data_IF_308089236072
#
_entry.id   IF_308089236072
#
_cell.length_a   1.000
_cell.length_b   1.000
_cell.length_c   1.000
_cell.angle_alpha   90.00
_cell.angle_beta   90.00
_cell.angle_gamma   90.00
#
_symmetry.space_group_name_H-M   'P 1'
#
loop_
_entity.id
_entity.type
_entity.pdbx_description
1 polymer ?
#
# COMPACT_ATOMS: atom_id res chain seq x y z
N UNK A 1 -73.83 -15.57 -1.47
CA UNK A 1 -73.30 -16.75 -2.01
C UNK A 1 -72.62 -17.33 -1.48
N UNK A 2 -73.24 -18.86 -0.57
CA UNK A 2 -73.11 -19.42 0.68
C UNK A 2 -71.98 -20.68 0.35
N UNK A 3 -70.78 -20.30 1.13
CA UNK A 3 -69.90 -21.92 1.09
C UNK A 3 -69.90 -22.78 2.61
N UNK A 4 -70.54 -23.76 2.38
CA UNK A 4 -70.47 -24.69 3.72
C UNK A 4 -68.54 -24.97 3.30
N UNK A 5 -68.81 -25.69 5.36
CA UNK A 5 -67.38 -26.28 5.50
C UNK A 5 -67.64 -27.03 6.22
N UNK A 6 -67.60 -28.80 5.80
CA UNK A 6 -67.90 -29.66 6.87
C UNK A 6 -66.45 -30.06 7.46
N UNK A 7 -66.70 -30.51 8.54
CA UNK A 7 -65.74 -30.87 9.75
C UNK A 7 -65.17 -32.03 9.19
N UNK A 8 -63.43 -32.34 9.48
CA UNK A 8 -62.53 -32.93 9.47
C UNK A 8 -62.88 -34.25 10.50
N UNK A 9 -62.64 -35.24 10.23
CA UNK A 9 -62.58 -36.90 11.37
C UNK A 9 -61.54 -37.31 12.47
N UNK A 10 -61.81 -37.17 13.52
CA UNK A 10 -61.25 -37.35 14.57
C UNK A 10 -60.53 -38.97 14.57
N UNK A 11 -59.25 -39.33 14.18
CA UNK A 11 -58.35 -39.75 14.03
C UNK A 11 -57.52 -40.05 15.08
N UNK A 12 -57.26 -41.82 15.75
CA UNK A 12 -57.01 -41.60 17.15
C UNK A 12 -55.40 -41.90 17.22
N UNK A 13 -54.75 -41.68 18.33
CA UNK A 13 -53.01 -42.25 18.73
C UNK A 13 -52.80 -44.10 18.11
N UNK A 14 -51.50 -44.04 17.92
CA UNK A 14 -51.73 -45.42 18.18
C UNK A 14 -50.07 -44.98 17.90
N UNK A 15 -49.11 -45.67 19.07
CA UNK A 15 -47.66 -45.10 18.76
C UNK A 15 -46.75 -46.44 18.08
N UNK A 16 -45.88 -45.39 17.54
CA UNK A 16 -44.54 -46.53 17.65
C UNK A 16 -43.38 -45.57 17.68
N UNK A 17 -42.67 -46.21 19.17
CA UNK A 17 -41.31 -45.41 19.17
C UNK A 17 -40.58 -45.52 18.07
N UNK A 18 -39.68 -45.11 17.52
CA UNK A 18 -38.53 -44.34 17.29
C UNK A 18 -37.50 -42.87 17.33
N UNK A 19 -36.53 -42.67 17.87
CA UNK A 19 -36.10 -41.63 17.86
C UNK A 19 -34.94 -41.33 16.76
N UNK A 20 -35.25 -40.33 16.75
CA UNK A 20 -33.75 -39.47 15.43
C UNK A 20 -34.95 -38.29 15.18
N UNK A 21 -34.68 -36.93 15.83
CA UNK A 21 -33.45 -36.32 15.52
C UNK A 21 -33.16 -35.24 14.23
N UNK A 22 -33.21 -34.02 14.19
CA UNK A 22 -32.82 -33.27 13.15
C UNK A 22 -34.06 -33.08 11.73
N UNK A 23 -35.28 -32.27 12.00
CA UNK A 23 -35.20 -31.12 10.91
C UNK A 23 -33.70 -30.60 10.65
N UNK A 24 -33.38 -30.18 9.39
CA UNK A 24 -32.19 -29.83 8.70
C UNK A 24 -32.84 -28.20 8.73
N UNK A 25 -31.85 -27.47 9.88
CA UNK A 25 -31.89 -25.65 9.67
C UNK A 25 -31.42 -25.70 7.80
N UNK A 26 -32.37 -25.54 6.98
CA UNK A 26 -32.37 -24.30 5.91
C UNK A 26 -31.91 -22.86 6.52
N UNK A 27 -31.18 -22.53 6.89
CA UNK A 27 -30.71 -21.16 7.60
C UNK A 27 -29.23 -20.79 6.83
N UNK A 28 -28.37 -20.04 6.22
CA UNK A 28 -27.58 -19.72 6.55
C UNK A 28 -26.65 -20.01 5.44
N UNK A 29 -26.74 -19.49 3.95
CA UNK A 29 -25.94 -20.11 2.86
C UNK A 29 -25.72 -18.72 2.50
N UNK A 30 -24.66 -18.34 3.45
CA UNK A 30 -24.12 -16.78 2.98
C UNK A 30 -22.48 -16.66 3.45
N UNK A 31 -21.71 -17.17 2.62
CA UNK A 31 -20.07 -15.97 3.10
C UNK A 31 -19.63 -17.12 4.23
N UNK A 32 -19.73 -18.14 4.83
CA UNK A 32 -18.58 -19.04 5.63
C UNK A 32 -17.26 -19.02 4.80
N UNK A 33 -16.22 -18.83 5.71
CA UNK A 33 -15.16 -19.77 5.06
C UNK A 33 -14.60 -21.11 5.74
N UNK A 34 -14.81 -21.67 4.47
CA UNK A 34 -14.07 -23.25 4.81
C UNK A 34 -13.36 -23.15 6.26
N UNK A 35 -13.86 -24.16 7.19
CA UNK A 35 -12.70 -24.12 8.70
C UNK A 35 -11.33 -24.34 8.26
N UNK A 36 -11.07 -25.51 7.50
CA UNK A 36 -9.45 -25.55 7.11
C UNK A 36 -8.91 -24.67 6.55
N UNK A 37 -9.64 -23.44 5.67
CA UNK A 37 -9.47 -22.14 5.45
C UNK A 37 -8.58 -21.32 6.44
N UNK A 38 -9.67 -21.20 7.10
CA UNK A 38 -9.95 -19.87 8.05
C UNK A 38 -8.30 -20.80 9.20
N UNK A 39 -8.41 -21.61 9.68
CA UNK A 39 -7.30 -22.63 10.44
C UNK A 39 -6.24 -22.29 9.45
N UNK A 40 -5.96 -22.35 8.17
CA UNK A 40 -4.40 -22.27 7.77
C UNK A 40 -3.79 -20.63 7.82
N UNK A 41 -5.37 -19.59 7.75
CA UNK A 41 -5.06 -17.91 7.89
C UNK A 41 -4.54 -17.80 8.84
N UNK A 42 -5.49 -18.59 10.22
CA UNK A 42 -5.03 -18.23 11.43
C UNK A 42 -3.21 -18.51 11.59
N UNK A 43 -3.29 -19.70 11.30
CA UNK A 43 -1.75 -20.03 11.49
C UNK A 43 -0.58 -19.18 10.76
N UNK A 44 -0.92 -18.68 9.43
CA UNK A 44 -0.15 -17.97 9.03
C UNK A 44 0.37 -16.69 9.57
N UNK A 45 -1.10 -16.13 10.12
CA UNK A 45 -0.79 -14.91 10.94
C UNK A 45 -0.30 -14.71 12.35
N UNK A 46 -0.30 -16.41 12.97
CA UNK A 46 0.68 -16.36 14.02
C UNK A 46 1.83 -16.49 13.78
N UNK A 47 2.17 -17.43 12.84
CA UNK A 47 3.43 -17.90 12.77
C UNK A 47 4.25 -16.22 12.14
N UNK A 48 3.98 -15.46 11.42
CA UNK A 48 4.65 -14.28 11.04
C UNK A 48 4.32 -13.36 11.21
N UNK A 49 4.86 -12.15 11.95
CA UNK A 49 4.17 -10.76 12.34
C UNK A 49 3.86 -10.14 11.13
N UNK A 50 4.33 -10.28 9.52
CA UNK A 50 4.13 -9.16 8.75
C UNK A 50 3.57 -10.21 7.63
N UNK A 51 2.35 -10.18 7.34
CA UNK A 51 1.95 -11.01 6.16
C UNK A 51 1.33 -10.46 4.84
N UNK A 52 1.63 -10.74 3.82
CA UNK A 52 0.96 -10.02 2.79
C UNK A 52 0.66 -11.45 1.99
N UNK A 53 -1.05 -10.93 1.55
CA UNK A 53 -1.62 -11.87 0.65
C UNK A 53 -1.90 -10.91 -0.61
N UNK A 54 -1.11 -11.50 -1.84
CA UNK A 54 -0.81 -10.92 -2.46
C UNK A 54 -0.95 -11.73 -4.13
N UNK A 55 -1.10 -10.88 -5.36
CA UNK A 55 -0.92 -11.85 -6.28
C UNK A 55 0.19 -11.88 -6.96
N UNK A 56 0.44 -12.89 -6.92
CA UNK A 56 2.12 -13.10 -7.35
C UNK A 56 2.75 -13.39 -6.13
N UNK A 57 4.25 -12.93 -6.21
CA UNK A 57 5.30 -13.44 -5.57
C UNK A 57 5.94 -11.89 -5.01
N UNK A 58 6.52 -11.64 -3.91
CA UNK A 58 7.94 -10.74 -3.96
C UNK A 58 8.23 -10.30 -5.07
N UNK A 59 9.11 -11.50 -5.49
CA UNK A 59 9.77 -11.53 -6.89
C UNK A 59 9.61 -11.41 -8.11
N UNK A 60 7.95 -12.01 -8.60
CA UNK A 60 7.58 -11.86 -9.59
C UNK A 60 5.93 -11.22 -9.16
N UNK A 61 5.68 -10.15 -8.94
CA UNK A 61 4.32 -9.54 -8.53
C UNK A 61 2.91 -9.60 -9.84
N UNK A 62 1.85 -10.42 -9.81
CA UNK A 62 1.24 -10.33 -11.46
C UNK A 62 0.21 -9.33 -10.95
N UNK A 63 0.71 -8.34 -10.23
CA UNK A 63 -0.46 -7.27 -10.50
C UNK A 63 -0.25 -6.24 -9.91
N UNK A 64 -0.55 -4.90 -10.37
CA UNK A 64 0.33 -3.41 -10.38
C UNK A 64 0.05 -2.66 -8.57
N UNK A 65 -1.13 -3.63 -8.04
CA UNK A 65 -1.14 -2.75 -6.74
C UNK A 65 -0.51 -4.08 -5.84
N UNK A 66 -0.15 -5.09 -6.07
CA UNK A 66 0.58 -6.11 -5.71
C UNK A 66 2.02 -5.61 -5.71
N UNK A 67 2.02 -5.25 -6.89
CA UNK A 67 3.82 -4.70 -7.31
C UNK A 67 4.15 -3.24 -6.38
N UNK A 68 2.70 -2.39 -6.24
CA UNK A 68 3.15 -1.24 -5.02
C UNK A 68 3.12 -1.66 -3.67
N UNK A 69 2.30 -2.72 -3.38
CA UNK A 69 2.62 -2.47 -2.06
C UNK A 69 3.80 -3.76 -1.53
N UNK A 70 4.16 -4.70 -2.65
CA UNK A 70 5.78 -5.01 -2.35
C UNK A 70 6.98 -4.16 -2.61
N UNK A 71 6.97 -3.11 -3.15
CA UNK A 71 7.93 -2.39 -3.36
C UNK A 71 8.03 -1.41 -1.63
N UNK A 72 6.79 -0.85 -1.31
CA UNK A 72 6.86 -0.13 -0.38
C UNK A 72 7.71 -0.55 0.88
N UNK A 73 6.87 -2.01 1.56
CA UNK A 73 7.36 -3.07 2.34
C UNK A 73 9.09 -3.72 2.05
N UNK A 74 9.66 -3.49 0.91
CA UNK A 74 10.97 -3.99 0.11
C UNK A 74 11.63 -2.85 0.67
N UNK A 75 10.75 -1.15 0.79
CA UNK A 75 12.24 -0.12 1.23
C UNK A 75 12.25 0.21 3.16
N UNK A 76 11.40 -0.70 3.57
CA UNK A 76 10.92 -0.46 5.27
C UNK A 76 11.49 -1.92 5.69
N UNK A 77 11.50 -3.12 5.35
CA UNK A 77 11.62 -4.33 6.04
C UNK A 77 13.08 -5.18 4.90
N UNK A 78 13.79 -5.84 5.67
CA UNK A 78 14.48 -6.49 5.10
C UNK A 78 13.44 -8.08 4.56
N UNK A 79 12.94 -8.66 5.35
CA UNK A 79 11.58 -9.62 5.15
C UNK A 79 10.36 -9.54 5.52
N UNK A 80 9.48 -10.41 5.05
CA UNK A 80 8.16 -10.39 5.72
C UNK A 80 7.25 -11.54 4.78
N UNK A 81 6.50 -12.20 5.13
CA UNK A 81 5.97 -13.00 4.54
C UNK A 81 4.84 -13.32 3.70
N UNK A 82 5.10 -13.84 2.41
CA UNK A 82 4.07 -13.64 1.22
C UNK A 82 3.62 -14.48 1.01
N UNK A 83 2.04 -14.68 0.77
CA UNK A 83 0.99 -15.77 0.18
C UNK A 83 0.67 -15.32 -0.76
N UNK A 84 0.81 -15.86 -2.11
CA UNK A 84 0.59 -15.70 -3.55
C UNK A 84 -0.72 -16.47 -3.54
N UNK A 85 -2.12 -15.84 -3.45
CA UNK A 85 -3.16 -16.30 -3.73
C UNK A 85 -3.60 -16.40 -4.86
N UNK A 86 -2.99 -16.63 -5.99
CA UNK A 86 -3.31 -17.10 -7.43
C UNK A 86 -3.20 -18.93 -7.76
N UNK A 87 -2.45 -19.72 -6.63
CA UNK A 87 -1.90 -20.46 -6.20
C UNK A 87 -3.08 -21.39 -5.64
N UNK A 88 -4.43 -20.83 -5.00
CA UNK A 88 -5.01 -21.38 -4.11
C UNK A 88 -6.33 -20.41 -4.34
N UNK A 89 -7.31 -20.66 -4.70
CA UNK A 89 -8.38 -19.65 -5.17
C UNK A 89 -9.27 -20.03 -3.91
N UNK A 90 -8.82 -21.05 -3.07
CA UNK A 90 -9.96 -21.40 -1.49
C UNK A 90 -9.22 -20.23 -1.13
N UNK A 91 -8.05 -19.79 -0.56
CA UNK A 91 -7.39 -18.69 0.47
C UNK A 91 -7.87 -17.36 -0.54
N UNK A 92 -7.78 -17.60 -1.71
CA UNK A 92 -8.03 -15.99 -2.46
C UNK A 92 -9.28 -15.20 -2.25
N UNK A 93 -10.43 -16.58 -2.14
CA UNK A 93 -11.98 -15.93 -1.54
C UNK A 93 -11.96 -15.85 0.02
N UNK A 94 -11.27 -16.86 0.57
CA UNK A 94 -11.26 -16.98 2.19
C UNK A 94 -10.88 -15.61 2.48
N UNK A 95 -9.36 -15.24 2.53
CA UNK A 95 -8.98 -13.76 2.82
C UNK A 95 -9.58 -12.74 2.70
N UNK A 96 -10.42 -12.43 1.83
CA UNK A 96 -11.79 -11.54 1.71
C UNK A 96 -12.52 -11.40 2.67
N UNK A 97 -13.13 -12.60 2.72
CA UNK A 97 -14.25 -12.88 3.78
C UNK A 97 -13.47 -13.21 5.23
N UNK A 98 -12.36 -13.05 5.83
CA UNK A 98 -11.42 -13.29 6.31
C UNK A 98 -11.45 -11.71 7.55
N UNK A 99 -10.86 -11.18 6.33
CA UNK A 99 -10.48 -9.93 6.79
C UNK A 99 -11.44 -9.25 6.28
N UNK A 100 -13.35 -8.99 6.11
CA UNK A 100 -13.63 -8.61 5.55
C UNK A 100 -13.95 -7.70 4.76
N UNK A 101 -12.48 -7.93 3.45
CA UNK A 101 -12.29 -6.76 2.97
C UNK A 101 -12.16 -7.35 1.39
N UNK A 102 -13.10 -6.91 0.48
CA UNK A 102 -12.87 -7.28 -0.87
C UNK A 102 -12.01 -7.57 -1.55
N UNK A 103 -10.71 -6.64 -1.69
CA UNK A 103 -9.71 -6.58 -2.56
C UNK A 103 -8.47 -7.24 -2.23
N UNK A 104 -7.52 -7.64 -3.07
CA UNK A 104 -6.45 -8.01 -2.96
C UNK A 104 -5.06 -7.08 -3.51
N UNK A 105 -4.10 -6.56 -3.26
CA UNK A 105 -3.49 -7.10 -2.10
C UNK A 105 -3.98 -7.26 -0.58
N UNK A 106 -3.74 -8.08 0.29
CA UNK A 106 -3.44 -7.38 1.82
C UNK A 106 -2.78 -7.33 2.63
N UNK A 107 -2.26 -6.66 3.73
CA UNK A 107 -1.19 -6.91 4.36
C UNK A 107 -1.70 -7.28 5.90
N UNK A 108 -1.13 -7.88 6.40
CA UNK A 108 -1.15 -8.32 8.16
C UNK A 108 0.11 -7.84 8.91
N UNK A 109 -0.69 -6.96 9.96
CA UNK A 109 0.52 -6.88 10.76
C UNK A 109 0.21 -7.06 12.14
N UNK A 110 0.64 -8.25 12.66
CA UNK A 110 1.38 -8.50 14.29
C UNK A 110 -0.50 -9.54 14.28
N UNK A 111 -0.73 -10.06 13.27
CA UNK A 111 -2.23 -10.83 12.98
C UNK A 111 -3.59 -9.74 12.61
N UNK A 112 -3.57 -8.79 12.89
CA UNK A 112 -4.56 -7.58 12.71
C UNK A 112 -4.07 -7.03 11.10
N UNK A 113 -5.67 -6.84 10.17
CA UNK A 113 -5.63 -6.22 8.90
C UNK A 113 -5.69 -4.86 8.92
N UNK A 114 -4.67 -4.11 8.42
CA UNK A 114 -3.98 -2.70 7.60
C UNK A 114 -4.34 -2.31 6.71
N UNK A 115 -4.38 -3.43 5.60
CA UNK A 115 -5.77 -2.90 4.67
C UNK A 115 -5.07 -2.99 2.81
N UNK A 116 -5.50 -2.76 1.69
CA UNK A 116 -5.01 -3.01 1.08
C UNK A 116 -4.02 -1.47 0.33
N UNK A 117 -3.63 -1.78 -1.19
CA UNK A 117 -2.12 -1.09 -1.60
C UNK A 117 -2.57 0.30 -1.15
N UNK A 118 -4.15 0.82 -1.25
CA UNK A 118 -4.10 2.34 -0.95
C UNK A 118 -3.61 3.10 0.31
N UNK A 119 -4.19 2.24 0.75
CA UNK A 119 -3.68 2.52 2.65
C UNK A 119 -2.54 2.04 2.83
N UNK A 120 -1.73 1.07 2.43
CA UNK A 120 -0.05 1.13 2.68
C UNK A 120 0.27 2.39 2.14
N UNK A 121 0.08 2.81 0.77
CA UNK A 121 0.64 3.61 0.62
C UNK A 121 0.59 5.17 1.69
N UNK A 122 -0.56 5.56 1.55
CA UNK A 122 -1.34 6.37 2.95
C UNK A 122 -0.44 6.57 4.02
N UNK A 123 -0.58 5.54 4.74
CA UNK A 123 0.40 4.98 5.93
C UNK A 123 1.71 5.27 5.66
N UNK A 124 2.58 4.65 4.89
CA UNK A 124 4.03 4.77 4.48
C UNK A 124 4.33 6.54 3.98
N UNK A 125 3.17 7.03 3.68
CA UNK A 125 3.70 8.36 3.41
C UNK A 125 3.44 9.43 4.81
N UNK A 126 2.43 9.19 5.35
CA UNK A 126 2.07 10.07 6.87
C UNK A 126 3.47 9.55 7.84
N UNK A 127 3.81 8.39 7.41
CA UNK A 127 5.31 7.28 8.83
C UNK A 127 4.07 6.23 9.60
N UNK A 128 2.70 6.13 9.09
CA UNK A 128 2.16 5.46 9.72
C UNK A 128 2.36 4.01 10.07
N UNK A 129 2.76 3.79 9.18
CA UNK A 129 3.21 2.35 8.12
C UNK A 129 4.34 1.79 9.40
N UNK A 130 5.13 2.57 9.14
CA UNK A 130 7.05 2.71 10.00
C UNK A 130 6.22 2.50 11.39
N UNK A 131 5.66 3.05 12.21
CA UNK A 131 4.98 2.97 13.52
C UNK A 131 4.33 1.65 13.66
N UNK A 132 3.26 1.05 12.53
CA UNK A 132 2.78 0.03 13.28
C UNK A 132 3.71 -1.24 13.06
N UNK A 133 4.92 -1.03 11.95
CA UNK A 133 6.06 -1.92 11.81
C UNK A 133 7.25 -1.61 12.91
N UNK A 134 6.90 -0.62 13.80
CA UNK A 134 8.34 -1.13 14.98
C UNK A 134 9.07 0.12 14.97
N UNK A 135 9.10 0.53 13.85
CA UNK A 135 10.22 1.06 13.07
C UNK A 135 10.51 2.75 13.28
N UNK A 136 11.65 3.15 13.32
CA UNK A 136 11.18 4.85 14.00
C UNK A 136 11.11 5.39 12.70
N UNK A 137 10.26 6.62 13.02
CA UNK A 137 9.45 7.37 11.98
C UNK A 137 10.48 7.85 11.09
N UNK A 138 9.82 8.11 9.98
CA UNK A 138 10.85 8.75 8.90
C UNK A 138 11.25 10.09 9.12
N UNK A 139 13.13 10.08 9.20
CA UNK A 139 13.55 11.71 9.32
C UNK A 139 12.74 12.69 8.32
N UNK A 140 12.27 13.59 9.05
CA UNK A 140 11.41 14.64 8.15
C UNK A 140 12.28 15.96 8.41
N UNK A 141 13.32 16.06 8.74
CA UNK A 141 14.15 17.48 8.87
C UNK A 141 14.45 17.66 7.21
N UNK A 142 13.81 18.97 6.98
CA UNK A 142 14.85 19.44 5.44
C UNK A 142 16.24 19.64 4.86
N UNK A 143 16.27 18.75 4.06
CA UNK A 143 17.91 18.82 3.73
C UNK A 143 18.73 20.06 3.15
N UNK A 144 19.58 20.45 3.72
CA UNK A 144 20.33 21.43 3.31
C UNK A 144 20.64 21.15 1.76
N UNK A 145 20.23 22.26 1.17
CA UNK A 145 19.94 22.04 -0.46
C UNK A 145 21.12 23.61 -0.99
N UNK A 146 21.42 23.18 -2.19
CA UNK A 146 21.84 24.45 -2.75
C UNK A 146 21.59 24.56 -4.13
N UNK A 147 21.03 26.02 -4.78
CA UNK A 147 20.61 25.88 -6.01
C UNK A 147 21.42 26.87 -6.30
N UNK A 148 21.84 27.06 -7.60
CA UNK A 148 22.62 28.25 -8.35
C UNK A 148 21.69 28.91 -8.92
N UNK A 149 22.24 29.90 -9.10
CA UNK A 149 21.51 31.62 -9.97
C UNK A 149 21.12 30.94 -11.13
N UNK A 150 21.54 29.97 -11.83
CA UNK A 150 21.56 30.01 -13.59
C UNK A 150 20.19 28.80 -13.30
N UNK A 151 20.46 27.77 -12.34
CA UNK A 151 19.23 26.77 -11.60
C UNK A 151 17.70 27.30 -11.43
N UNK A 152 18.22 28.30 -10.74
CA UNK A 152 17.04 29.01 -10.24
C UNK A 152 16.62 29.94 -11.23
N UNK A 153 17.09 30.42 -11.90
CA UNK A 153 16.47 31.43 -13.18
C UNK A 153 15.63 30.01 -13.85
N UNK A 154 16.13 28.85 -14.24
CA UNK A 154 15.75 27.78 -15.53
C UNK A 154 14.53 27.63 -14.83
N UNK A 155 14.14 27.20 -13.55
CA UNK A 155 13.60 26.39 -12.32
C UNK A 155 12.28 27.12 -12.54
N UNK A 156 12.43 29.02 -12.31
CA UNK A 156 11.49 30.00 -12.51
C UNK A 156 10.69 30.01 -13.69
N UNK A 157 11.56 29.97 -14.49
CA UNK A 157 10.99 30.19 -16.21
C UNK A 157 9.97 28.78 -16.02
N UNK A 158 10.66 27.70 -15.98
CA UNK A 158 9.76 25.98 -16.40
C UNK A 158 8.30 26.54 -15.36
N UNK A 159 8.42 26.59 -13.80
CA UNK A 159 7.29 27.06 -13.35
C UNK A 159 6.29 27.91 -13.79
N UNK A 160 6.59 29.20 -14.65
CA UNK A 160 5.70 30.00 -14.48
C UNK A 160 4.67 29.61 -16.24
N UNK A 161 4.78 28.31 -16.51
CA UNK A 161 4.18 27.44 -17.73
C UNK A 161 2.79 27.28 -16.56
N UNK A 162 3.52 26.68 -15.50
CA UNK A 162 2.62 25.66 -14.94
C UNK A 162 2.28 26.13 -13.43
N UNK A 163 1.00 26.68 -13.20
CA UNK A 163 1.01 27.50 -11.86
C UNK A 163 -0.06 26.49 -11.17
N UNK A 164 0.29 26.48 -9.80
CA UNK A 164 -0.25 25.71 -8.94
C UNK A 164 0.39 24.26 -8.87
N UNK A 165 1.59 24.13 -9.50
CA UNK A 165 2.72 22.78 -9.37
C UNK A 165 3.80 23.13 -8.44
N UNK A 166 4.34 22.17 -7.96
CA UNK A 166 5.66 22.35 -6.99
C UNK A 166 6.63 21.43 -7.79
N UNK A 167 7.73 22.05 -7.82
CA UNK A 167 9.09 21.34 -8.01
C UNK A 167 9.54 19.89 -7.30
N UNK A 168 9.19 18.71 -7.81
CA UNK A 168 9.30 17.28 -6.82
C UNK A 168 11.18 16.62 -7.33
N UNK A 169 11.62 16.40 -6.31
CA UNK A 169 12.99 16.16 -6.41
C UNK A 169 13.16 14.41 -5.86
N UNK A 170 13.14 13.70 -6.96
CA UNK A 170 12.56 12.19 -6.28
C UNK A 170 14.29 11.92 -6.42
N UNK A 171 15.27 11.25 -5.01
CA UNK A 171 16.76 10.39 -5.92
C UNK A 171 16.45 9.26 -5.18
N UNK A 172 16.61 8.21 -6.10
CA UNK A 172 16.69 6.82 -6.20
C UNK A 172 17.96 5.99 -5.14
N UNK A 173 17.93 4.97 -4.67
CA UNK A 173 19.04 4.54 -3.85
C UNK A 173 19.96 4.44 -4.62
N UNK A 174 20.36 4.35 -5.84
CA UNK A 174 21.65 4.58 -6.99
C UNK A 174 21.63 5.64 -7.30
N UNK A 175 21.05 6.74 -6.81
CA UNK A 175 21.43 8.26 -6.47
C UNK A 175 21.34 8.69 -8.36
N UNK A 176 20.71 8.04 -8.83
CA UNK A 176 19.41 8.29 -9.78
C UNK A 176 18.58 9.40 -9.20
N UNK A 177 18.65 10.72 -10.14
CA UNK A 177 17.54 11.64 -9.49
C UNK A 177 16.63 12.29 -10.78
N UNK A 178 15.67 12.74 -10.32
CA UNK A 178 14.51 12.72 -11.40
C UNK A 178 13.90 14.24 -10.78
N UNK A 179 13.32 15.24 -11.65
CA UNK A 179 12.89 16.33 -11.45
C UNK A 179 11.32 16.14 -12.14
N UNK A 180 10.65 17.02 -11.27
CA UNK A 180 9.05 16.37 -11.79
C UNK A 180 8.39 17.78 -11.31
N UNK A 181 7.19 18.67 -11.98
CA UNK A 181 6.21 19.51 -11.92
C UNK A 181 4.93 18.38 -11.64
N UNK A 182 4.96 18.24 -10.48
CA UNK A 182 3.55 17.76 -9.85
C UNK A 182 2.76 18.96 -8.38
N UNK A 183 1.48 18.70 -8.53
CA UNK A 183 0.71 19.29 -7.42
C UNK A 183 1.64 18.94 -5.93
N UNK A 184 1.32 19.70 -4.92
CA UNK A 184 2.08 19.35 -3.32
C UNK A 184 1.31 18.04 -2.65
N UNK A 185 2.44 17.80 -2.07
CA UNK A 185 1.71 16.33 -1.56
C UNK A 185 1.80 17.05 -0.14
N UNK A 186 0.59 16.11 0.64
CA UNK A 186 0.37 16.12 2.10
C UNK A 186 1.84 15.76 2.83
N UNK A 187 2.50 15.24 2.41
CA UNK A 187 3.66 14.03 2.73
C UNK A 187 5.11 14.81 2.52
N UNK A 188 5.08 15.86 1.78
CA UNK A 188 6.38 16.16 1.70
C UNK A 188 7.21 16.81 2.12
N UNK A 189 8.29 16.83 2.43
CA UNK A 189 9.13 17.75 2.96
C UNK A 189 10.06 18.77 1.81
N UNK A 190 9.39 20.30 2.20
CA UNK A 190 10.09 21.11 1.43
C UNK A 190 10.88 21.78 1.83
N UNK A 191 12.33 22.26 1.07
CA UNK A 191 13.92 22.48 1.35
C UNK A 191 13.66 23.87 0.59
N UNK A 192 13.75 24.99 1.18
CA UNK A 192 14.09 26.28 0.52
C UNK A 192 15.39 26.25 -0.11
N UNK A 193 15.51 26.74 -1.31
CA UNK A 193 16.78 27.31 -1.66
C UNK A 193 16.77 28.19 -2.62
N UNK A 194 17.65 29.23 -2.94
CA UNK A 194 17.66 30.33 -3.85
C UNK A 194 16.09 30.61 -4.24
N UNK A 195 15.27 31.14 -3.23
CA UNK A 195 13.87 31.32 -3.05
C UNK A 195 13.07 30.36 -3.54
N UNK A 196 13.66 29.13 -3.80
CA UNK A 196 12.51 28.20 -4.31
C UNK A 196 12.39 26.99 -3.33
N UNK A 197 10.95 26.15 -3.29
CA UNK A 197 10.88 25.48 -2.58
C UNK A 197 11.12 24.07 -3.37
N UNK A 198 11.56 23.04 -2.91
CA UNK A 198 11.77 21.77 -3.74
C UNK A 198 10.98 20.71 -2.86
N UNK A 199 10.00 20.28 -2.94
CA UNK A 199 9.33 19.04 -2.75
C UNK A 199 10.09 17.99 -2.62
N UNK A 200 10.64 17.20 -1.38
CA UNK A 200 10.99 15.73 -1.33
C UNK A 200 10.10 14.66 -0.51
N UNK A 201 10.01 13.44 -1.37
CA UNK A 201 9.86 12.33 -0.22
C UNK A 201 10.70 12.32 0.90
N UNK A 202 10.41 11.91 2.11
CA UNK A 202 11.33 11.48 3.01
C UNK A 202 12.47 10.78 2.87
N UNK A 203 12.47 9.77 1.95
CA UNK A 203 13.84 9.05 1.63
C UNK A 203 14.85 9.68 0.17
N UNK A 204 14.35 10.55 -0.33
CA UNK A 204 14.75 11.28 -0.87
C UNK A 204 15.41 12.71 -0.28
N UNK A 205 14.52 12.89 0.51
CA UNK A 205 15.44 14.31 1.32
C UNK A 205 16.35 14.08 2.53
N UNK A 206 16.73 12.74 2.65
CA UNK A 206 17.76 12.16 2.96
C UNK A 206 18.81 11.96 1.97
N UNK A 207 18.55 11.32 1.22
CA UNK A 207 19.35 11.27 0.28
C UNK A 207 20.12 12.47 -0.55
N UNK A 208 19.15 13.99 -0.03
CA UNK A 208 19.69 15.18 -0.57
C UNK A 208 20.10 15.98 -0.03
N UNK A 209 20.72 15.48 0.79
CA UNK A 209 21.59 16.48 2.10
C UNK A 209 23.05 16.90 1.47
N UNK A 210 23.18 17.93 1.62
CA UNK A 210 24.48 18.71 1.45
C UNK A 210 24.73 18.93 -0.44
N UNK A 211 23.48 18.55 -1.15
CA UNK A 211 23.51 18.22 -2.73
C UNK A 211 23.54 19.78 -3.57
N UNK A 212 24.07 20.10 -4.67
CA UNK A 212 23.99 21.04 -5.21
C UNK A 212 23.55 20.90 -6.46
N UNK A 213 22.71 21.92 -6.67
CA UNK A 213 21.31 21.90 -8.11
C UNK A 213 22.22 22.65 -8.67
N UNK A 214 22.52 22.20 -9.71
CA UNK A 214 23.47 23.56 -11.13
C UNK A 214 22.25 23.24 -12.42
N UNK A 215 22.65 24.01 -13.23
CA UNK A 215 22.12 24.13 -14.40
C UNK A 215 22.83 23.85 -15.84
N UNK A 216 23.40 22.99 -16.45
CA UNK A 216 24.34 22.64 -17.31
C UNK A 216 23.76 22.85 -18.82
N UNK A 217 24.75 23.10 -19.65
CA UNK A 217 24.42 23.19 -21.43
C UNK A 217 25.22 22.26 -21.74
N UNK A 218 24.96 21.60 -22.71
CA UNK A 218 25.41 20.67 -23.30
C UNK A 218 25.27 20.79 -24.85
N UNK A 219 25.94 20.59 -25.89
CA UNK A 219 25.77 20.20 -26.98
C UNK A 219 24.70 19.00 -27.99
N UNK A 220 24.50 18.29 -26.80
CA UNK A 220 22.91 17.50 -26.84
C UNK A 220 22.09 17.67 -25.97
N UNK A 221 21.91 18.92 -25.40
CA UNK A 221 20.82 19.40 -24.64
C UNK A 221 20.80 19.97 -23.24
N UNK A 222 20.20 20.96 -22.46
CA UNK A 222 20.35 21.87 -21.20
C UNK A 222 19.27 21.20 -20.49
N UNK A 223 19.90 21.11 -19.10
CA UNK A 223 19.23 20.49 -18.23
C UNK A 223 19.32 20.81 -16.69
N UNK A 224 18.89 20.48 -15.57
CA UNK A 224 19.25 20.61 -14.00
C UNK A 224 20.20 19.09 -13.93
N UNK A 225 21.70 19.34 -13.51
CA UNK A 225 22.23 18.38 -13.09
C UNK A 225 22.16 18.73 -11.13
N UNK A 226 22.78 17.79 -10.49
CA UNK A 226 22.83 17.56 -8.87
C UNK A 226 24.29 17.23 -9.20
N UNK A 227 24.89 17.71 -7.89
CA UNK A 227 26.20 17.13 -7.32
C UNK A 227 25.92 17.32 -5.90
N UNK A 228 26.81 15.78 -5.70
CA UNK A 228 26.76 15.64 -4.21
C UNK A 228 28.06 16.22 -3.56
N UNK A 229 27.90 16.37 -2.18
CA UNK A 229 29.09 16.85 -1.48
C UNK A 229 30.23 15.96 -1.27
N UNK A 230 31.38 16.44 -1.37
CA UNK A 230 32.70 15.20 -2.29
C UNK A 230 32.83 14.91 -3.22
N UNK A 231 32.03 14.54 -3.91
CA UNK A 231 31.52 14.80 -5.54
C UNK A 231 32.94 15.52 -6.26
N UNK A 232 34.21 15.28 -6.75
CA UNK A 232 35.09 16.26 -7.15
C UNK A 232 34.89 15.88 -8.67
N UNK A 233 33.70 17.09 -9.50
CA UNK A 233 34.19 17.04 -10.93
C UNK A 233 34.81 16.31 -11.42
N UNK A 234 34.71 15.28 -12.69
CA UNK A 234 35.78 15.03 -13.46
C UNK A 234 34.72 15.54 -14.92
#
# INVERSE_FOLDING_TARGET
>A
MTATLKPLPTGTCRARRDALKCAPALLDTAMSIAPETRARIDALLQQHRVVLFMKGTRQQPQCGFSAATTHVLNELLPDYHTVNVLEDMDLREGIKQYGNWPTIPQLYIGGELVGGADIVRQMYASGELQQALGLPPPDRTPPTITITDKAAEAIRAGMQENPGMALHLQIGPDRNAGFQLAPAGAGDIVSEANGLGIHLDPASAQRARGIKIDWVETVQGAGLSLSYPGSTGH
#
